data_IF_152617689835
#
_entry.id   IF_152617689835
#
_cell.length_a   1.000
_cell.length_b   1.000
_cell.length_c   1.000
_cell.angle_alpha   90.00
_cell.angle_beta   90.00
_cell.angle_gamma   90.00
#
_symmetry.space_group_name_H-M   'P 1'
#
loop_
_entity.id
_entity.type
_entity.pdbx_description
1 polymer ?
#
# COMPACT_ATOMS: atom_id res chain seq x y z
N UNK A 1 -24.98 42.45 45.74
CA UNK A 1 -23.81 41.74 45.38
C UNK A 1 -24.32 40.29 45.18
N UNK A 2 -24.43 40.07 43.29
CA UNK A 2 -24.42 39.00 43.11
C UNK A 2 -23.32 37.76 42.52
N UNK A 3 -23.23 36.94 43.48
CA UNK A 3 -22.47 35.65 42.73
C UNK A 3 -22.40 35.32 41.62
N UNK A 4 -21.36 35.51 40.52
CA UNK A 4 -20.85 35.40 39.23
C UNK A 4 -21.51 34.00 38.78
N UNK A 5 -22.40 33.81 38.08
CA UNK A 5 -22.68 32.23 37.29
C UNK A 5 -21.56 31.66 37.00
N UNK A 6 -21.45 30.24 37.46
CA UNK A 6 -20.55 29.48 36.79
C UNK A 6 -20.84 29.12 34.99
N UNK A 7 -19.78 28.79 34.53
CA UNK A 7 -20.00 28.47 33.02
C UNK A 7 -20.47 27.04 32.71
N UNK A 8 -21.49 27.51 32.00
CA UNK A 8 -22.20 26.11 31.60
C UNK A 8 -21.37 24.81 30.93
N UNK A 9 -21.35 23.72 31.58
CA UNK A 9 -20.85 22.62 31.63
C UNK A 9 -21.24 21.99 29.76
N UNK A 10 -20.42 21.38 28.84
CA UNK A 10 -20.69 20.98 27.67
C UNK A 10 -22.27 20.42 27.70
N UNK A 11 -23.22 21.45 26.46
CA UNK A 11 -24.55 20.80 26.60
C UNK A 11 -24.19 19.22 25.96
N UNK A 12 -24.53 17.76 26.75
CA UNK A 12 -25.01 16.59 26.03
C UNK A 12 -26.58 17.19 25.36
N UNK A 13 -26.04 17.14 23.81
CA UNK A 13 -27.34 17.08 23.23
C UNK A 13 -26.42 17.21 21.27
N UNK A 14 -25.45 17.82 21.35
CA UNK A 14 -25.08 17.47 19.75
C UNK A 14 -24.78 16.19 19.13
N UNK A 15 -24.98 15.87 18.43
CA UNK A 15 -24.86 14.50 17.51
C UNK A 15 -23.36 14.81 16.92
N UNK A 16 -22.50 13.70 17.55
CA UNK A 16 -21.06 13.88 16.89
C UNK A 16 -21.02 14.05 15.21
N UNK A 17 -20.23 14.68 14.76
CA UNK A 17 -20.24 14.98 13.40
C UNK A 17 -20.02 13.94 12.56
N UNK A 18 -20.85 13.66 11.37
CA UNK A 18 -20.85 12.65 10.61
C UNK A 18 -19.29 12.66 10.31
N UNK A 19 -18.20 11.90 10.62
CA UNK A 19 -16.80 11.79 9.98
C UNK A 19 -16.75 11.40 7.84
N UNK A 20 -16.48 11.89 7.66
CA UNK A 20 -15.89 11.16 6.48
C UNK A 20 -14.18 9.96 6.00
N UNK A 21 -14.85 8.98 5.55
CA UNK A 21 -14.37 7.69 5.14
C UNK A 21 -13.83 8.53 3.55
N UNK A 22 -12.29 9.30 3.62
CA UNK A 22 -11.69 9.57 2.27
C UNK A 22 -11.19 8.56 1.79
N UNK A 23 -11.87 7.56 0.73
CA UNK A 23 -11.14 6.77 -0.30
C UNK A 23 -9.72 6.99 -1.14
N UNK A 24 -8.68 6.21 -0.73
CA UNK A 24 -7.41 6.34 -1.44
C UNK A 24 -7.49 4.60 -2.20
N UNK A 25 -7.37 5.07 -3.73
CA UNK A 25 -6.62 3.93 -4.64
C UNK A 25 -5.38 4.03 -5.10
N UNK A 26 -4.89 3.35 -4.65
CA UNK A 26 -3.37 3.90 -4.65
C UNK A 26 -2.24 2.66 -5.72
N UNK A 27 -3.65 1.65 -6.48
CA UNK A 27 -2.80 0.53 -7.53
C UNK A 27 -2.18 -0.47 -6.40
N UNK A 28 -0.59 -0.38 -6.95
CA UNK A 28 0.57 -1.30 -6.07
C UNK A 28 1.46 -0.27 -5.09
N UNK A 29 1.22 -0.89 -3.88
CA UNK A 29 2.23 -0.64 -2.91
C UNK A 29 3.16 -1.38 -2.31
N UNK A 30 4.42 -1.40 -2.34
CA UNK A 30 5.21 -2.20 -1.71
C UNK A 30 5.18 -2.13 0.34
N UNK A 31 5.11 -3.38 0.68
CA UNK A 31 4.65 -3.55 1.60
C UNK A 31 5.15 -2.31 2.91
N UNK A 32 6.51 -2.39 3.17
CA UNK A 32 6.99 -1.55 3.60
C UNK A 32 6.24 -0.20 3.75
N UNK A 33 6.11 0.79 2.84
CA UNK A 33 5.65 1.84 2.38
C UNK A 33 3.74 1.82 2.81
N UNK A 34 3.26 0.46 2.65
CA UNK A 34 1.90 0.08 3.31
C UNK A 34 1.92 0.39 4.76
N UNK A 35 3.10 -0.03 5.75
CA UNK A 35 3.03 0.29 6.91
C UNK A 35 3.63 1.67 7.24
N UNK A 36 3.89 2.26 6.31
CA UNK A 36 4.26 3.68 6.75
C UNK A 36 2.66 4.88 6.19
N UNK A 37 2.52 4.08 5.15
CA UNK A 37 1.08 5.10 4.67
C UNK A 37 0.00 4.73 6.16
N UNK A 38 -0.12 3.28 6.32
CA UNK A 38 -1.00 3.18 8.11
C UNK A 38 -0.29 4.09 9.11
N UNK A 39 1.02 4.35 9.30
CA UNK A 39 0.91 5.06 10.20
C UNK A 39 0.76 6.71 10.19
N UNK A 40 1.27 7.04 8.93
CA UNK A 40 1.23 8.60 8.67
C UNK A 40 -0.41 8.68 8.35
N UNK A 41 -0.84 7.81 8.00
CA UNK A 41 -3.07 7.97 7.87
C UNK A 41 -2.92 8.09 9.21
N UNK A 42 -2.47 7.31 10.36
CA UNK A 42 -3.17 6.80 11.83
C UNK A 42 -2.80 8.53 12.93
N UNK A 43 -1.50 9.21 12.15
CA UNK A 43 -1.07 10.46 12.15
C UNK A 43 -1.94 11.68 12.10
N UNK A 44 -2.33 11.86 10.53
CA UNK A 44 -3.27 12.53 10.22
C UNK A 44 -4.85 12.47 10.68
N UNK A 45 -5.36 11.05 11.13
CA UNK A 45 -6.60 11.19 12.27
C UNK A 45 -6.57 11.59 13.29
N UNK A 46 -5.55 11.25 14.17
CA UNK A 46 -5.01 11.71 15.24
C UNK A 46 -5.05 13.45 15.96
N UNK A 47 -4.17 13.78 14.47
CA UNK A 47 -3.93 15.52 14.12
C UNK A 47 -5.31 16.30 13.55
N UNK A 48 -6.81 15.53 13.15
CA UNK A 48 -7.73 15.81 12.90
C UNK A 48 -7.80 16.84 11.36
N UNK A 49 -6.89 16.13 10.74
CA UNK A 49 -6.12 16.88 9.23
C UNK A 49 -5.97 16.27 8.20
N UNK A 50 -7.61 15.87 7.57
CA UNK A 50 -8.57 17.40 7.67
C UNK A 50 -9.28 16.72 8.97
N UNK A 51 -10.20 17.80 9.69
CA UNK A 51 -11.24 17.64 10.41
C UNK A 51 -12.43 16.79 9.76
N UNK A 52 -12.41 15.88 11.34
CA UNK A 52 -13.31 15.06 10.95
C UNK A 52 -13.44 13.86 9.95
N UNK A 53 -11.96 13.40 9.64
CA UNK A 53 -11.57 12.54 8.23
C UNK A 53 -11.12 11.45 8.72
N UNK A 54 -11.60 10.48 8.10
CA UNK A 54 -10.70 8.72 8.25
C UNK A 54 -10.01 8.72 7.37
N UNK A 55 -9.64 7.32 6.65
CA UNK A 55 -8.97 6.89 5.81
C UNK A 55 -9.52 5.74 5.37
N UNK A 56 -9.63 5.91 3.85
CA UNK A 56 -9.31 3.99 3.60
C UNK A 56 -8.65 3.97 2.31
N UNK A 57 -7.56 3.07 2.83
CA UNK A 57 -6.22 2.77 1.44
C UNK A 57 -6.99 1.36 0.92
N UNK A 58 -7.21 1.27 0.01
CA UNK A 58 -7.15 0.37 -1.38
C UNK A 58 -6.33 -0.08 -1.89
N UNK A 59 -5.31 -1.05 -2.22
CA UNK A 59 -4.26 -1.57 -2.97
C UNK A 59 -3.65 -2.84 -3.09
N UNK A 60 -2.95 -3.00 -3.73
CA UNK A 60 -2.38 -4.42 -3.78
C UNK A 60 -0.98 -4.12 -3.32
N UNK A 61 -0.08 -5.37 -2.78
CA UNK A 61 0.79 -5.75 -2.32
C UNK A 61 2.03 -6.76 -4.26
N UNK A 62 3.10 -6.17 -3.65
CA UNK A 62 4.03 -7.56 -4.28
C UNK A 62 3.57 -8.79 -3.78
N UNK A 63 3.71 -10.04 -3.93
CA UNK A 63 4.04 -10.97 -3.38
C UNK A 63 4.46 -10.90 -1.66
N UNK A 64 4.25 -10.74 -0.76
CA UNK A 64 4.49 -10.77 0.61
C UNK A 64 3.43 -11.67 1.30
N UNK A 65 4.57 -12.41 2.39
CA UNK A 65 3.76 -13.53 3.74
C UNK A 65 3.93 -12.83 4.63
N UNK A 66 3.44 -12.12 5.64
CA UNK A 66 3.51 -11.33 6.83
C UNK A 66 2.82 -12.34 7.79
N UNK A 67 3.52 -12.16 8.78
CA UNK A 67 3.34 -12.84 10.25
C UNK A 67 3.05 -11.88 11.54
N UNK A 68 1.26 -12.01 11.48
CA UNK A 68 0.86 -11.31 12.53
C UNK A 68 1.33 -11.32 14.20
N UNK A 69 1.25 -10.94 14.80
CA UNK A 69 1.06 -11.20 16.49
C UNK A 69 1.32 -12.51 17.44
N UNK A 70 0.44 -13.10 16.73
CA UNK A 70 0.01 -14.46 17.47
C UNK A 70 0.71 -15.53 16.21
N UNK A 71 1.70 -15.36 15.34
CA UNK A 71 2.02 -16.20 14.21
C UNK A 71 3.31 -16.87 14.67
N UNK A 72 3.37 -18.34 14.22
CA UNK A 72 4.45 -19.20 14.78
C UNK A 72 5.37 -18.52 13.17
N UNK A 73 6.82 -19.10 13.32
CA UNK A 73 6.79 -18.99 11.73
C UNK A 73 6.98 -20.25 11.03
N UNK A 74 7.12 -21.29 12.09
CA UNK A 74 6.86 -22.38 11.69
C UNK A 74 5.55 -22.46 10.37
N UNK A 75 4.60 -21.83 10.37
CA UNK A 75 3.83 -21.92 9.65
C UNK A 75 3.96 -21.24 8.59
N UNK A 76 5.21 -20.50 8.32
CA UNK A 76 5.86 -20.42 6.95
C UNK A 76 6.54 -21.29 6.32
N UNK A 77 5.77 -22.52 5.82
CA UNK A 77 6.51 -23.61 5.31
C UNK A 77 7.55 -23.78 4.43
N UNK A 78 7.67 -22.44 3.43
CA UNK A 78 8.23 -22.69 2.38
C UNK A 78 9.85 -22.10 2.57
N UNK A 79 10.97 -22.69 2.13
CA UNK A 79 12.15 -22.18 2.96
C UNK A 79 12.37 -20.90 2.63
N UNK A 80 13.20 -20.28 2.96
CA UNK A 80 13.18 -18.63 2.53
C UNK A 80 13.95 -18.01 1.41
N UNK A 81 15.18 -18.91 1.40
CA UNK A 81 15.88 -18.84 -0.43
C UNK A 81 15.07 -19.03 -1.39
N UNK A 82 13.95 -20.12 -0.95
CA UNK A 82 13.15 -20.23 -2.43
C UNK A 82 12.07 -19.10 -2.32
N UNK A 83 11.63 -18.32 -1.11
CA UNK A 83 10.22 -17.58 -1.26
C UNK A 83 10.84 -16.29 -1.75
N UNK A 84 12.32 -15.89 -1.90
CA UNK A 84 13.01 -14.92 -2.38
C UNK A 84 13.53 -15.01 -3.64
N UNK A 85 13.70 -15.99 -3.82
CA UNK A 85 13.72 -16.57 -5.90
C UNK A 85 12.53 -16.44 -6.66
N UNK A 86 11.46 -16.93 -5.42
CA UNK A 86 9.78 -16.89 -6.13
C UNK A 86 9.44 -15.16 -6.17
N UNK A 87 10.05 -14.07 -5.35
CA UNK A 87 9.97 -13.04 -5.24
C UNK A 87 8.67 -12.33 -3.96
N UNK A 88 9.00 -13.25 -3.17
CA UNK A 88 8.03 -13.35 -1.96
C UNK A 88 8.72 -11.96 -1.11
N UNK A 89 8.31 -11.16 -0.11
CA UNK A 89 8.95 -11.21 0.52
C UNK A 89 8.31 -11.50 2.37
N UNK A 90 8.85 -11.31 3.54
CA UNK A 90 8.59 -12.03 4.60
C UNK A 90 8.35 -10.57 5.60
N UNK A 91 7.24 -10.60 6.18
CA UNK A 91 7.66 -9.57 7.34
C UNK A 91 6.57 -9.57 8.59
N UNK A 92 7.29 -9.62 9.49
CA UNK A 92 6.63 -9.63 10.97
C UNK A 92 5.83 -8.24 11.31
N UNK A 93 4.47 -8.29 11.96
CA UNK A 93 4.41 -7.07 11.93
C UNK A 93 3.06 -7.37 13.40
N UNK A 94 2.24 -6.07 13.50
CA UNK A 94 1.62 -5.71 14.73
C UNK A 94 -0.14 -6.36 14.78
N UNK A 95 -0.33 -6.55 13.78
CA UNK A 95 -1.72 -6.82 13.08
C UNK A 95 -2.35 -8.28 14.32
N UNK A 96 -3.33 -8.46 14.05
CA UNK A 96 -3.51 -9.78 14.90
C UNK A 96 -3.80 -10.73 13.81
N UNK A 97 -4.01 -11.95 14.32
CA UNK A 97 -3.96 -12.90 13.93
C UNK A 97 -2.62 -13.67 13.39
N UNK A 98 -2.64 -15.07 13.10
CA UNK A 98 -1.35 -15.61 12.49
C UNK A 98 -0.62 -15.24 10.89
N UNK A 99 -0.50 -16.00 10.34
CA UNK A 99 0.51 -16.29 8.70
C UNK A 99 -0.82 -15.71 8.15
N UNK A 100 -0.23 -14.70 6.74
CA UNK A 100 -1.22 -14.95 5.79
C UNK A 100 -0.60 -14.29 4.50
N UNK A 101 -1.06 -14.41 3.30
CA UNK A 101 -0.34 -14.13 1.85
C UNK A 101 -1.44 -12.85 1.47
N UNK A 102 -0.27 -11.82 0.99
CA UNK A 102 -0.65 -10.91 -0.15
C UNK A 102 0.05 -10.99 -1.66
N UNK A 103 -0.67 -10.64 -2.33
CA UNK A 103 -0.27 -10.43 -3.65
C UNK A 103 -0.95 -9.37 -4.83
N UNK A 104 -0.73 -9.63 -6.28
CA UNK A 104 -1.29 -9.27 -7.44
C UNK A 104 -2.53 -9.86 -7.09
N UNK A 105 -3.41 -9.22 -7.72
CA UNK A 105 -5.23 -9.57 -8.03
C UNK A 105 -5.48 -9.80 -6.19
N UNK A 106 -4.98 -9.35 -5.32
CA UNK A 106 -5.92 -9.26 -4.22
C UNK A 106 -5.89 -7.88 -3.82
N UNK A 107 -7.14 -7.54 -3.45
CA UNK A 107 -7.71 -6.26 -2.86
C UNK A 107 -7.12 -6.10 -1.07
N UNK A 108 -6.31 -5.39 -1.27
CA UNK A 108 -6.06 -5.45 0.27
C UNK A 108 -6.12 -3.65 0.79
N UNK A 109 -6.97 -3.87 1.71
CA UNK A 109 -8.18 -2.75 3.00
C UNK A 109 -8.02 -2.28 4.20
N UNK A 110 -6.89 -0.89 4.07
CA UNK A 110 -6.68 -0.59 5.17
C UNK A 110 -7.39 0.65 5.37
N UNK A 111 -8.34 0.43 6.64
CA UNK A 111 -9.26 1.92 6.99
C UNK A 111 -8.32 1.99 8.77
N UNK A 112 -8.33 3.36 8.12
CA UNK A 112 -7.83 3.79 9.20
C UNK A 112 -8.49 4.91 9.67
N UNK A 113 -9.23 4.38 10.67
CA UNK A 113 -10.41 5.04 11.52
C UNK A 113 -10.43 4.98 12.74
N UNK A 114 -10.76 6.39 13.16
CA UNK A 114 -10.68 6.87 14.89
C UNK A 114 -12.11 5.54 15.40
N UNK A 115 -11.68 5.28 16.48
CA UNK A 115 -13.31 4.62 17.39
C UNK A 115 -13.58 5.18 18.87
N UNK A 116 -12.58 6.07 18.88
CA UNK A 116 -13.02 6.77 20.24
C UNK A 116 -14.21 6.96 20.94
N UNK A 117 -14.70 7.59 19.56
CA UNK A 117 -16.77 8.04 19.80
C UNK A 117 -17.20 6.66 20.13
N UNK A 118 -16.71 5.34 19.70
CA UNK A 118 -18.00 4.07 19.55
C UNK A 118 -16.69 2.98 19.80
N UNK A 119 -16.28 3.50 21.10
CA UNK A 119 -14.94 1.89 21.31
C UNK A 119 -15.67 0.57 21.10
N UNK A 120 -15.88 -0.79 19.96
CA UNK A 120 -16.21 -1.12 19.79
C UNK A 120 -15.22 -2.08 18.33
N UNK A 121 -14.35 -3.08 19.28
CA UNK A 121 -13.38 -3.63 18.05
C UNK A 121 -14.13 -4.98 17.97
N UNK A 122 -14.79 -5.13 18.02
CA UNK A 122 -15.69 -6.59 17.64
C UNK A 122 -16.55 -6.13 16.31
N UNK A 123 -17.64 -5.01 16.63
CA UNK A 123 -18.28 -4.65 15.90
C UNK A 123 -17.36 -3.93 14.68
N UNK A 124 -16.29 -3.15 14.75
CA UNK A 124 -15.65 -2.87 13.60
C UNK A 124 -14.99 -3.47 13.04
N UNK A 125 -14.46 -5.20 13.56
CA UNK A 125 -14.16 -6.42 12.70
C UNK A 125 -15.60 -6.93 12.04
N UNK A 126 -16.49 -6.98 12.38
CA UNK A 126 -17.85 -7.28 12.25
C UNK A 126 -18.27 -6.68 11.05
N UNK A 127 -17.61 -5.24 10.68
CA UNK A 127 -18.01 -4.28 9.56
C UNK A 127 -17.59 -4.80 8.74
N UNK A 128 -16.08 -5.27 8.63
CA UNK A 128 -15.26 -5.63 7.58
C UNK A 128 -15.57 -6.54 6.95
N UNK A 129 -15.87 -7.81 7.67
CA UNK A 129 -16.24 -8.80 7.31
C UNK A 129 -17.76 -8.58 6.51
N UNK A 130 -18.35 -7.69 6.70
CA UNK A 130 -19.94 -7.51 6.18
C UNK A 130 -19.74 -7.00 4.84
N UNK A 131 -18.35 -5.90 4.97
CA UNK A 131 -18.59 -5.14 3.76
C UNK A 131 -17.89 -5.93 2.59
N UNK A 132 -17.03 -7.28 2.59
CA UNK A 132 -16.57 -8.08 1.85
C UNK A 132 -17.93 -9.16 1.08
N UNK A 133 -18.96 -9.66 2.48
CA UNK A 133 -19.77 -10.38 2.06
C UNK A 133 -20.86 -9.75 1.50
N UNK A 134 -21.31 -8.61 1.66
CA UNK A 134 -21.89 -7.45 0.73
C UNK A 134 -21.56 -7.03 -0.98
N UNK A 135 -20.32 -7.02 -0.93
CA UNK A 135 -19.32 -7.07 -2.47
C UNK A 135 -19.34 -8.07 -2.79
N UNK A 136 -19.31 -9.67 -1.82
CA UNK A 136 -19.76 -10.85 -2.92
C UNK A 136 -21.13 -11.26 -2.90
N UNK A 137 -21.80 -10.72 -2.47
CA UNK A 137 -23.45 -10.79 -2.55
C UNK A 137 -23.39 -9.41 -4.03
N UNK A 138 -23.48 -8.80 -3.91
CA UNK A 138 -23.23 -7.81 -5.71
C UNK A 138 -22.62 -8.58 -7.10
N UNK A 139 -22.14 -10.00 -6.84
CA UNK A 139 -21.65 -10.49 -7.59
C UNK A 139 -22.53 -11.70 -8.18
N UNK A 140 -23.39 -11.90 -7.29
CA UNK A 140 -24.56 -12.78 -6.88
C UNK A 140 -23.98 -14.24 -5.80
N UNK A 141 -22.71 -14.16 -5.58
CA UNK A 141 -21.68 -14.97 -4.48
C UNK A 141 -22.26 -14.90 -3.13
N UNK A 142 -22.88 -16.09 -2.79
CA UNK A 142 -23.34 -16.23 -1.12
C UNK A 142 -22.44 -16.47 -0.52
N UNK A 143 -21.95 -15.45 0.26
CA UNK A 143 -20.35 -15.21 1.26
C UNK A 143 -21.62 -14.96 2.84
N UNK A 144 -20.84 -15.69 3.64
CA UNK A 144 -21.20 -15.41 5.20
C UNK A 144 -19.83 -15.18 6.03
N UNK A 145 -19.97 -15.27 7.24
CA UNK A 145 -19.10 -15.58 8.72
C UNK A 145 -18.69 -17.44 8.76
N UNK A 146 -17.61 -17.38 8.96
CA UNK A 146 -17.40 -18.50 9.92
C UNK A 146 -17.17 -18.70 11.47
N UNK A 147 -17.86 -19.48 12.15
CA UNK A 147 -18.02 -19.61 13.87
C UNK A 147 -16.06 -19.40 14.67
N UNK A 148 -15.86 -20.10 13.88
CA UNK A 148 -14.92 -20.20 14.36
C UNK A 148 -13.07 -19.00 13.74
N UNK A 149 -13.46 -18.53 12.66
CA UNK A 149 -12.57 -17.65 11.94
C UNK A 149 -12.95 -16.72 11.39
N UNK A 150 -12.37 -15.85 11.82
CA UNK A 150 -12.14 -14.79 10.84
C UNK A 150 -12.15 -14.19 9.44
N UNK A 151 -12.92 -13.51 8.92
CA UNK A 151 -12.79 -13.43 7.64
C UNK A 151 -14.70 -13.40 6.82
N UNK A 152 -14.28 -13.12 5.27
CA UNK A 152 -15.63 -13.79 4.75
C UNK A 152 -15.05 -14.85 4.31
N UNK A 153 -16.74 -15.84 3.68
CA UNK A 153 -16.73 -17.25 3.72
C UNK A 153 -17.77 -17.56 2.53
N UNK A 154 -17.26 -18.73 1.32
CA UNK A 154 -18.11 -18.82 0.48
C UNK A 154 -17.79 -20.37 0.75
N UNK A 155 -19.23 -20.76 1.30
CA UNK A 155 -19.23 -21.96 1.97
C UNK A 155 -17.54 -22.64 3.15
N UNK A 156 -16.94 -23.19 2.72
CA UNK A 156 -16.00 -23.69 3.26
C UNK A 156 -14.22 -23.01 3.05
N UNK A 157 -14.75 -21.98 1.62
CA UNK A 157 -13.83 -21.44 1.59
C UNK A 157 -13.26 -20.27 2.12
N UNK A 158 -12.14 -19.02 2.35
CA UNK A 158 -11.90 -17.86 2.84
C UNK A 158 -12.07 -17.15 1.33
N UNK A 159 -12.69 -16.62 1.35
CA UNK A 159 -12.91 -15.60 0.11
C UNK A 159 -12.06 -13.93 0.64
N UNK A 160 -12.39 -13.75 2.02
CA UNK A 160 -11.48 -12.74 2.04
C UNK A 160 -10.58 -12.45 3.40
N UNK A 161 -9.51 -12.44 4.27
CA UNK A 161 -9.03 -12.38 5.34
C UNK A 161 -9.27 -11.31 6.23
N UNK A 162 -9.24 -11.12 7.82
CA UNK A 162 -9.15 -9.79 8.45
C UNK A 162 -8.49 -9.75 9.55
N UNK A 163 -7.29 -9.14 9.30
CA UNK A 163 -6.57 -8.64 10.90
C UNK A 163 -6.09 -7.44 10.94
N UNK A 164 -6.57 -7.11 12.01
CA UNK A 164 -6.39 -5.43 12.62
C UNK A 164 -5.63 -5.31 13.76
N UNK A 165 -5.00 -3.76 14.01
CA UNK A 165 -4.31 -3.15 15.38
C UNK A 165 -5.23 -2.14 15.60
N UNK A 166 -5.03 -2.02 16.94
CA UNK A 166 -5.24 -0.29 17.08
C UNK A 166 -4.37 0.04 18.15
N UNK A 167 -4.17 1.55 17.98
CA UNK A 167 -3.32 2.01 19.04
C UNK A 167 -4.19 3.42 19.21
N UNK A 168 -4.42 3.69 20.72
CA UNK A 168 -5.23 4.85 21.05
C UNK A 168 -6.62 5.16 20.47
N UNK A 169 -7.31 3.69 20.13
CA UNK A 169 -8.65 4.07 19.20
C UNK A 169 -8.61 3.99 18.12
N UNK A 170 -7.25 4.46 17.33
CA UNK A 170 -7.12 4.49 15.90
C UNK A 170 -6.61 3.18 15.30
N UNK A 171 -6.91 2.87 14.14
CA UNK A 171 -7.03 1.28 13.81
C UNK A 171 -5.98 1.28 12.79
N UNK A 172 -5.50 0.25 12.46
CA UNK A 172 -4.43 -0.01 11.04
C UNK A 172 -4.31 -1.64 11.31
N UNK A 173 -4.07 -1.69 9.63
CA UNK A 173 -3.99 -2.97 9.00
C UNK A 173 -5.78 -3.26 8.58
N UNK A 174 -6.55 -3.97 8.53
CA UNK A 174 -7.68 -4.27 7.57
C UNK A 174 -7.94 -5.78 7.23
N UNK A 175 -8.02 -5.88 5.57
CA UNK A 175 -8.66 -6.82 5.13
C UNK A 175 -8.20 -6.84 3.84
N UNK A 176 -8.47 -8.27 3.71
CA UNK A 176 -7.37 -9.03 2.24
C UNK A 176 -8.85 -9.49 1.39
N UNK A 177 -8.96 -8.98 -0.03
CA UNK A 177 -9.83 -9.43 -0.48
C UNK A 177 -9.83 -10.64 -1.91
N UNK A 178 -9.60 -11.62 -1.98
CA UNK A 178 -9.34 -12.14 -3.54
C UNK A 178 -10.35 -11.97 -4.30
N UNK A 179 -9.63 -10.99 -5.26
CA UNK A 179 -10.36 -11.31 -6.53
C UNK A 179 -9.92 -11.77 -7.68
N UNK A 180 -8.69 -11.59 -7.92
CA UNK A 180 -7.81 -12.44 -9.48
C UNK A 180 -6.75 -12.97 -8.55
N UNK A 181 -6.71 -13.14 -7.12
CA UNK A 181 -5.47 -13.55 -6.27
C UNK A 181 -5.31 -14.71 -7.20
N UNK A 182 -3.66 -15.44 -7.39
CA UNK A 182 -3.22 -16.49 -7.24
C UNK A 182 -3.18 -16.63 -6.09
N UNK A 183 -4.08 -18.28 -6.36
CA UNK A 183 -4.37 -18.85 -4.85
C UNK A 183 -3.63 -20.17 -4.06
N UNK A 184 -2.33 -20.48 -5.69
CA UNK A 184 -1.72 -21.02 -5.10
C UNK A 184 -0.31 -20.67 -4.36
N UNK A 185 -0.08 -19.68 -4.33
CA UNK A 185 0.68 -18.71 -3.29
C UNK A 185 0.32 -19.20 -1.59
N UNK A 186 -0.84 -19.36 -1.25
CA UNK A 186 -1.26 -20.18 0.07
C UNK A 186 -0.96 -21.01 0.25
N UNK A 187 -0.35 -21.70 -0.73
CA UNK A 187 0.60 -23.54 -0.40
C UNK A 187 1.62 -22.98 0.29
N UNK A 188 2.65 -21.85 0.88
CA UNK A 188 3.94 -21.73 1.01
C UNK A 188 3.45 -21.33 2.34
N UNK A 189 2.04 -21.12 3.19
CA UNK A 189 2.00 -21.02 4.25
C UNK A 189 0.70 -21.97 4.88
N UNK A 190 1.00 -22.01 6.56
CA UNK A 190 0.04 -23.44 6.75
C UNK A 190 -0.86 -22.15 8.04
N UNK A 191 -1.88 -21.46 7.62
CA UNK A 191 -2.45 -20.55 9.02
C UNK A 191 -3.17 -21.19 9.79
N UNK A 192 -3.05 -21.20 11.43
CA UNK A 192 -3.71 -21.08 12.39
C UNK A 192 -5.10 -21.29 12.33
N UNK A 193 -5.83 -22.29 12.19
CA UNK A 193 -7.14 -22.19 11.95
C UNK A 193 -7.47 -23.06 10.51
N UNK A 194 -7.17 -23.10 9.64
CA UNK A 194 -6.89 -23.09 8.22
C UNK A 194 -6.23 -24.57 7.86
N UNK A 195 -5.77 -25.46 8.91
CA UNK A 195 -4.96 -26.65 8.91
C UNK A 195 -6.09 -27.72 8.87
N UNK A 196 -7.34 -27.46 9.45
CA UNK A 196 -8.59 -28.37 8.57
C UNK A 196 -8.39 -28.50 7.22
N UNK A 197 -7.64 -30.20 6.61
CA UNK A 197 -8.28 -29.98 5.02
C UNK A 197 -9.13 -29.74 4.90
N UNK A 198 -10.44 -29.82 5.00
CA UNK A 198 -12.06 -29.64 4.81
C UNK A 198 -12.06 -28.00 4.63
N UNK A 199 -11.46 -26.61 5.07
CA UNK A 199 -10.99 -25.56 4.72
C UNK A 199 -10.31 -25.09 3.70
N UNK A 200 -10.50 -24.16 3.26
CA UNK A 200 -9.61 -24.01 1.80
C UNK A 200 -9.63 -21.97 1.19
N UNK A 201 -8.86 -21.92 0.92
CA UNK A 201 -8.91 -20.12 -0.05
C UNK A 201 -10.04 -20.16 -1.28
N UNK A 202 -10.44 -18.99 -1.65
CA UNK A 202 -11.51 -18.99 -2.84
C UNK A 202 -10.94 -17.13 -3.49
N UNK A 203 -11.44 -16.69 -4.65
CA UNK A 203 -11.70 -15.56 -5.21
C UNK A 203 -12.43 -15.48 -6.05
N UNK A 204 -12.64 -14.14 -5.99
CA UNK A 204 -14.30 -13.52 -6.82
C UNK A 204 -13.81 -14.83 -8.56
N UNK A 205 -12.57 -14.42 -9.07
CA UNK A 205 -12.25 -14.50 -10.26
C UNK A 205 -12.83 -16.63 -10.45
N UNK A 206 -12.59 -17.04 -9.06
CA UNK A 206 -12.97 -18.51 -9.21
C UNK A 206 -14.31 -18.96 -9.06
N UNK A 207 -15.07 -18.07 -8.14
CA UNK A 207 -15.86 -18.30 -7.46
C UNK A 207 -17.24 -18.08 -9.20
N UNK A 208 -16.56 -17.07 -9.61
CA UNK A 208 -17.36 -16.17 -10.97
C UNK A 208 -17.51 -17.57 -12.13
N UNK A 209 -16.03 -17.77 -12.55
CA UNK A 209 -15.87 -18.79 -13.43
C UNK A 209 -16.09 -20.26 -13.26
N UNK A 210 -16.85 -20.87 -11.86
CA UNK A 210 -17.50 -21.86 -11.75
C UNK A 210 -19.12 -21.21 -12.31
N UNK A 211 -19.43 -20.78 -12.21
CA UNK A 211 -20.46 -20.22 -12.62
C UNK A 211 -20.71 -19.24 -14.10
N UNK A 212 -19.71 -19.50 -14.98
CA UNK A 212 -19.45 -19.07 -16.68
C UNK A 212 -19.51 -17.71 -16.74
N UNK A 213 -18.89 -17.08 -15.67
CA UNK A 213 -18.48 -15.65 -15.47
C UNK A 213 -17.19 -14.82 -15.89
N UNK A 214 -16.79 -14.12 -16.39
CA UNK A 214 -15.79 -13.48 -16.36
C UNK A 214 -15.16 -12.87 -14.88
N UNK A 215 -13.54 -13.06 -14.45
CA UNK A 215 -13.90 -12.17 -13.39
C UNK A 215 -13.61 -10.22 -13.48
N UNK A 216 -14.69 -9.58 -12.44
CA UNK A 216 -14.50 -8.20 -12.85
C UNK A 216 -13.00 -7.29 -12.56
N UNK A 217 -12.97 -6.08 -13.39
CA UNK A 217 -11.91 -5.25 -13.13
C UNK A 217 -11.48 -5.43 -11.74
N UNK A 218 -10.46 -4.65 -11.25
CA UNK A 218 -10.19 -4.41 -9.92
C UNK A 218 -11.11 -3.41 -9.46
N UNK A 219 -10.83 -2.38 -10.19
CA UNK A 219 -11.59 -1.07 -9.48
C UNK A 219 -12.76 -0.94 -9.93
N UNK A 220 -13.82 -2.04 -10.28
CA UNK A 220 -14.95 -2.00 -10.17
C UNK A 220 -15.29 -3.11 -8.31
N UNK A 221 -14.41 -3.52 -8.09
CA UNK A 221 -14.80 -4.50 -6.38
C UNK A 221 -13.79 -3.71 -5.34
N UNK A 222 -12.98 -2.75 -6.35
CA UNK A 222 -12.95 -1.51 -5.31
C UNK A 222 -13.59 -0.56 -4.80
N UNK A 223 -14.66 -0.40 -6.01
CA UNK A 223 -15.59 1.22 -5.76
C UNK A 223 -16.48 -0.08 -4.69
N UNK A 224 -16.77 -0.84 -5.24
CA UNK A 224 -18.14 -1.69 -4.45
C UNK A 224 -17.54 -1.64 -2.77
N UNK A 225 -16.52 -2.40 -2.61
CA UNK A 225 -15.96 -2.48 -1.17
C UNK A 225 -15.73 -1.13 -0.65
N UNK A 226 -15.07 -0.05 -1.49
CA UNK A 226 -15.08 1.12 -0.98
C UNK A 226 -16.59 1.55 -0.02
N UNK A 227 -17.61 1.48 -0.94
CA UNK A 227 -19.06 1.93 -0.77
C UNK A 227 -19.56 1.07 0.41
N UNK A 228 -19.28 -0.42 0.40
CA UNK A 228 -19.59 -1.71 1.87
C UNK A 228 -18.90 -1.08 3.09
N UNK A 229 -17.69 -0.89 2.86
CA UNK A 229 -16.98 -0.12 4.17
C UNK A 229 -17.58 1.24 4.77
N UNK A 230 -18.08 2.09 3.68
CA UNK A 230 -18.21 3.05 4.70
C UNK A 230 -19.65 3.39 5.07
N UNK A 231 -20.69 2.60 4.60
CA UNK A 231 -21.51 2.00 5.04
C UNK A 231 -21.60 1.09 6.23
N UNK A 232 -21.09 0.26 6.58
CA UNK A 232 -20.71 -0.95 7.22
C UNK A 232 -20.63 0.30 8.54
N UNK A 233 -19.47 0.72 8.27
CA UNK A 233 -18.83 1.93 9.65
C UNK A 233 -19.49 3.21 9.68
N UNK A 234 -20.62 3.48 9.28
CA UNK A 234 -22.15 4.45 9.27
C UNK A 234 -20.86 5.89 8.90
N UNK A 235 -20.13 6.41 7.50
CA UNK A 235 -19.20 6.89 7.37
C UNK A 235 -20.10 7.48 6.02
N UNK A 236 -19.66 8.77 6.04
CA UNK A 236 -19.69 9.30 4.56
C UNK A 236 -18.44 9.18 3.83
N UNK A 237 -18.83 9.12 2.78
CA UNK A 237 -17.71 8.29 1.55
C UNK A 237 -17.50 9.99 0.77
N UNK A 238 -15.92 9.88 0.86
CA UNK A 238 -15.35 11.00 -0.42
C UNK A 238 -14.37 9.84 -0.92
N UNK A 239 -13.91 10.23 -2.54
CA UNK A 239 -12.89 9.90 -3.11
C UNK A 239 -11.46 11.00 -3.09
N UNK A 240 -10.24 10.32 -2.78
CA UNK A 240 -9.43 11.13 -3.08
C UNK A 240 -8.51 11.21 -4.27
N UNK A 241 -8.14 12.16 -4.79
CA UNK A 241 -6.90 12.01 -5.78
C UNK A 241 -5.50 12.19 -5.29
N UNK A 242 -5.06 11.41 -6.07
CA UNK A 242 -3.34 11.37 -5.80
C UNK A 242 -2.58 12.66 -5.43
N UNK A 243 -2.57 12.97 -4.56
CA UNK A 243 -1.78 14.49 -4.44
C UNK A 243 -0.39 14.81 -5.69
N UNK A 244 -0.11 13.94 -5.64
CA UNK A 244 1.42 14.07 -6.66
C UNK A 244 1.46 12.51 -7.64
N UNK A 245 1.92 13.13 -9.07
CA UNK A 245 2.20 12.51 -9.64
C UNK A 245 4.04 12.40 -10.02
N UNK A 246 4.52 11.50 -9.35
CA UNK A 246 5.81 11.70 -10.61
C UNK A 246 6.60 10.45 -11.00
N UNK A 247 7.69 10.61 -11.55
CA UNK A 247 8.38 9.54 -12.44
C UNK A 247 9.93 9.04 -11.77
N UNK A 248 10.40 7.81 -11.70
CA UNK A 248 11.96 7.64 -11.27
C UNK A 248 12.51 7.10 -12.88
N UNK A 249 13.52 7.25 -13.03
CA UNK A 249 14.26 6.94 -14.29
C UNK A 249 15.74 6.35 -13.62
N UNK A 250 15.80 5.28 -13.68
CA UNK A 250 16.97 4.41 -13.54
C UNK A 250 18.22 4.67 -14.65
N UNK A 251 19.46 4.91 -14.45
CA UNK A 251 20.01 5.33 -15.62
C UNK A 251 21.52 4.50 -15.42
N UNK A 252 21.62 3.33 -16.46
CA UNK A 252 22.17 2.08 -15.96
C UNK A 252 23.68 2.45 -17.22
N UNK A 253 24.49 2.45 -16.40
CA UNK A 253 25.96 2.98 -17.44
C UNK A 253 26.30 1.38 -18.68
N UNK A 254 26.99 1.50 -19.68
CA UNK A 254 27.79 1.08 -20.67
C UNK A 254 28.07 -0.88 -19.41
N UNK A 255 28.72 -0.16 -18.93
CA UNK A 255 29.33 -0.78 -17.52
C UNK A 255 28.09 -1.57 -16.83
N UNK A 256 27.03 -1.92 -16.72
CA UNK A 256 25.91 -2.20 -16.19
C UNK A 256 25.77 -1.55 -14.52
N UNK A 257 26.79 -0.76 -14.40
CA UNK A 257 26.55 0.15 -12.90
C UNK A 257 25.16 1.15 -13.13
N UNK A 258 24.67 1.54 -11.94
CA UNK A 258 23.84 2.25 -11.44
C UNK A 258 24.12 3.73 -11.18
N UNK A 259 23.57 4.64 -11.74
CA UNK A 259 23.85 6.17 -11.73
C UNK A 259 23.06 6.77 -9.88
N UNK A 260 23.24 6.76 -8.82
CA UNK A 260 22.56 7.74 -8.38
C UNK A 260 22.79 9.03 -7.67
N UNK A 261 22.19 9.81 -7.19
CA UNK A 261 22.40 11.21 -7.48
C UNK A 261 21.68 11.39 -5.96
N UNK A 262 22.66 12.26 -5.05
CA UNK A 262 22.35 12.62 -3.20
C UNK A 262 21.68 13.91 -3.69
N UNK A 263 20.54 14.37 -2.97
CA UNK A 263 20.07 15.45 -3.19
C UNK A 263 20.49 16.22 -2.41
N UNK A 264 20.79 17.13 -2.41
CA UNK A 264 21.02 18.51 -1.47
C UNK A 264 20.45 18.76 -0.05
N UNK A 265 21.23 18.57 0.81
CA UNK A 265 20.70 19.04 2.14
C UNK A 265 19.25 19.48 2.20
N UNK A 266 19.51 20.79 1.42
CA UNK A 266 17.98 21.84 1.57
C UNK A 266 17.28 20.31 1.08
N UNK A 267 16.85 19.98 0.37
CA UNK A 267 16.45 18.85 -0.28
C UNK A 267 16.10 17.31 0.07
N UNK A 268 17.20 17.47 1.52
CA UNK A 268 16.69 16.03 2.19
C UNK A 268 17.19 15.11 2.46
N UNK A 269 18.62 15.16 1.72
CA UNK A 269 20.45 15.17 1.70
C UNK A 269 20.18 13.10 1.33
N UNK A 270 19.44 12.92 0.77
CA UNK A 270 19.11 10.99 0.79
C UNK A 270 19.65 10.98 -0.55
N UNK A 271 20.24 9.34 -0.95
CA UNK A 271 20.62 9.07 -2.23
C UNK A 271 19.19 8.47 -3.22
N UNK A 272 18.78 8.81 -4.52
CA UNK A 272 17.83 8.71 -5.14
C UNK A 272 18.11 8.12 -6.75
N UNK A 273 17.68 7.10 -7.62
CA UNK A 273 17.91 7.90 -9.22
C UNK A 273 17.78 8.88 -9.05
N UNK A 274 17.38 9.40 -10.91
CA UNK A 274 16.80 10.47 -11.19
C UNK A 274 14.94 10.30 -10.72
N UNK A 275 14.38 11.58 -10.39
CA UNK A 275 13.17 11.44 -9.58
C UNK A 275 12.54 12.74 -10.17
N UNK A 276 11.02 12.68 -10.48
CA UNK A 276 10.64 14.21 -10.92
C UNK A 276 9.10 14.23 -10.91
N UNK A 277 8.62 15.41 -11.01
CA UNK A 277 7.01 15.31 -11.04
C UNK A 277 7.03 15.89 -11.99
N UNK A 278 5.27 15.18 -12.46
CA UNK A 278 5.11 15.03 -13.98
C UNK A 278 4.27 16.55 -14.41
N UNK A 279 4.40 17.01 -14.37
CA UNK A 279 3.92 18.78 -15.23
C UNK A 279 2.12 18.17 -15.23
N UNK A 280 1.09 19.22 -15.27
CA UNK A 280 -0.13 19.50 -16.01
C UNK A 280 -0.03 19.39 -17.23
N UNK A 281 -0.50 18.22 -18.08
CA UNK A 281 -0.56 17.92 -19.43
C UNK A 281 0.60 16.80 -20.08
N UNK A 282 1.64 16.72 -19.11
CA UNK A 282 3.12 15.95 -19.84
C UNK A 282 2.11 14.55 -19.79
N UNK A 283 2.93 14.05 -20.37
CA UNK A 283 2.92 12.10 -20.38
C UNK A 283 4.37 11.94 -19.25
N UNK A 284 3.99 10.30 -18.56
CA UNK A 284 4.90 9.88 -17.63
C UNK A 284 6.23 9.92 -18.80
N UNK A 285 6.38 9.50 -19.80
CA UNK A 285 7.46 9.25 -20.27
C UNK A 285 8.43 10.66 -21.24
N UNK A 286 7.71 11.38 -21.06
CA UNK A 286 8.12 13.19 -21.88
C UNK A 286 8.88 14.01 -20.03
N UNK A 287 7.88 12.92 -19.09
CA UNK A 287 8.34 13.65 -17.81
C UNK A 287 9.85 13.25 -17.42
N UNK A 288 9.63 11.50 -18.07
CA UNK A 288 10.96 11.04 -17.56
C UNK A 288 12.12 11.66 -18.14
N UNK A 289 11.96 11.97 -19.82
CA UNK A 289 13.41 12.15 -20.09
C UNK A 289 13.39 13.28 -19.87
N UNK A 290 12.63 14.37 -19.42
CA UNK A 290 13.18 15.74 -19.38
C UNK A 290 13.62 15.42 -17.79
N UNK A 291 13.38 15.24 -17.09
CA UNK A 291 13.88 14.72 -15.43
C UNK A 291 15.12 13.99 -15.50
N UNK A 292 15.51 13.27 -16.55
CA UNK A 292 16.74 12.83 -16.68
C UNK A 292 17.41 13.54 -17.66
N UNK A 293 17.31 14.53 -18.61
CA UNK A 293 18.10 15.53 -18.95
C UNK A 293 18.12 16.45 -18.63
N UNK A 294 17.46 17.09 -17.55
CA UNK A 294 17.91 18.46 -16.57
C UNK A 294 18.99 17.57 -15.52
N UNK A 295 18.71 16.78 -14.49
CA UNK A 295 19.15 16.20 -13.66
C UNK A 295 20.62 15.75 -14.08
N UNK A 296 20.88 15.28 -15.22
CA UNK A 296 21.79 14.56 -15.67
C UNK A 296 22.68 15.20 -17.31
N UNK A 297 21.87 15.78 -17.83
CA UNK A 297 22.82 16.24 -19.20
C UNK A 297 22.42 15.01 -20.49
N UNK A 298 21.88 13.89 -20.09
CA UNK A 298 21.38 12.87 -20.99
C UNK A 298 20.52 12.68 -21.46
N UNK A 299 20.27 13.19 -22.61
CA UNK A 299 19.26 12.88 -24.14
C UNK A 299 19.21 11.72 -24.63
N UNK A 300 19.00 10.74 -23.99
CA UNK A 300 18.77 9.61 -24.59
C UNK A 300 17.28 8.82 -24.60
N UNK A 301 17.01 7.92 -25.05
CA UNK A 301 15.37 7.29 -24.66
C UNK A 301 15.33 6.81 -23.41
N UNK A 302 13.91 6.81 -22.49
CA UNK A 302 13.22 5.72 -21.35
C UNK A 302 12.96 4.65 -21.80
N UNK A 303 12.79 3.77 -21.54
CA UNK A 303 12.32 2.23 -21.31
C UNK A 303 11.07 2.29 -20.12
N UNK A 304 10.08 2.00 -20.12
CA UNK A 304 8.85 2.20 -18.91
C UNK A 304 9.38 0.56 -18.32
N UNK A 305 9.59 0.64 -17.21
CA UNK A 305 9.68 -0.63 -16.26
C UNK A 305 8.53 -1.67 -16.22
N UNK A 306 7.22 -1.32 -16.77
CA UNK A 306 6.02 -1.51 -16.22
C UNK A 306 6.15 -1.70 -14.97
N UNK A 307 6.43 -0.64 -14.34
CA UNK A 307 6.27 -0.83 -12.88
C UNK A 307 5.56 0.94 -12.33
N UNK A 308 4.34 0.78 -11.72
CA UNK A 308 4.48 2.27 -10.80
C UNK A 308 3.86 1.55 -9.54
N UNK A 309 3.93 2.69 -8.49
CA UNK A 309 3.93 2.18 -6.93
C UNK A 309 3.45 3.46 -6.42
N UNK A 310 2.48 3.58 -5.55
CA UNK A 310 1.98 4.54 -4.17
C UNK A 310 2.59 4.07 -3.09
N UNK A 311 3.43 5.48 -2.49
CA UNK A 311 3.86 5.13 -1.31
C UNK A 311 3.37 7.21 -0.74
N UNK A 312 3.09 6.86 1.14
CA UNK A 312 3.46 8.04 1.30
C UNK A 312 4.39 9.38 2.01
N UNK A 313 4.46 10.10 1.57
CA UNK A 313 5.60 11.10 1.69
C UNK A 313 6.14 11.23 3.51
N UNK A 314 7.30 10.76 4.20
CA UNK A 314 7.69 11.02 5.08
C UNK A 314 7.24 13.11 5.27
N UNK A 315 6.46 13.63 6.16
CA UNK A 315 6.23 14.87 6.62
C UNK A 315 7.92 15.56 6.66
N UNK A 316 8.94 14.42 7.61
CA UNK A 316 9.82 15.46 7.68
C UNK A 316 10.92 15.47 6.09
N UNK A 317 10.65 14.50 5.90
CA UNK A 317 11.31 14.43 4.25
C UNK A 317 11.05 15.64 3.50
N UNK A 318 9.64 15.48 3.19
CA UNK A 318 8.68 16.92 2.30
C UNK A 318 8.74 17.96 2.94
N UNK A 319 9.01 18.20 3.89
CA UNK A 319 8.63 19.26 4.73
C UNK A 319 7.07 19.67 4.67
N UNK A 320 6.08 18.64 4.77
CA UNK A 320 4.97 18.88 5.47
C UNK A 320 4.75 19.43 7.14
N UNK A 321 3.39 19.78 6.98
CA UNK A 321 2.95 20.03 8.57
C UNK A 321 2.53 19.08 8.86
N UNK A 322 2.61 19.14 10.55
CA UNK A 322 3.00 17.63 11.38
C UNK A 322 0.79 17.11 11.25
N UNK A 323 1.01 16.09 10.84
CA UNK A 323 -0.63 15.28 10.90
C UNK A 323 -1.09 15.76 9.11
N UNK A 324 -0.30 16.13 8.36
CA UNK A 324 -0.28 15.97 6.68
C UNK A 324 0.26 14.89 6.02
N UNK A 325 -0.85 14.30 5.71
CA UNK A 325 -0.91 13.12 5.11
C UNK A 325 -1.01 13.71 3.16
N UNK A 326 0.67 12.95 2.67
CA UNK A 326 0.55 13.33 1.09
C UNK A 326 1.18 12.27 0.44
N UNK A 327 -0.12 11.77 -0.66
CA UNK A 327 0.87 10.70 -1.39
C UNK A 327 1.01 10.72 -2.58
N UNK A 328 2.25 9.66 -3.22
CA UNK A 328 2.81 9.79 -4.31
C UNK A 328 2.59 8.86 -5.40
N UNK A 329 1.96 9.40 -6.35
CA UNK A 329 1.91 7.58 -7.09
C UNK A 329 3.53 8.05 -8.07
N UNK A 330 4.07 7.01 -8.48
CA UNK A 330 5.49 6.82 -9.10
C UNK A 330 5.51 5.73 -10.18
N UNK A 331 6.11 6.04 -11.83
CA UNK A 331 5.96 5.45 -12.90
C UNK A 331 7.18 5.12 -13.13
N UNK A 332 7.69 4.08 -13.13
CA UNK A 332 9.14 3.79 -13.47
C UNK A 332 10.00 3.56 -14.46
N UNK A 333 10.74 4.04 -14.98
CA UNK A 333 11.55 3.78 -16.48
C UNK A 333 13.25 3.53 -16.13
N UNK A 334 14.20 3.26 -17.19
CA UNK A 334 15.19 3.00 -17.36
C UNK A 334 15.92 3.36 -18.43
N UNK A 335 16.99 4.09 -18.35
CA UNK A 335 17.86 4.63 -19.02
C UNK A 335 18.85 4.39 -19.10
N UNK A 336 19.52 3.86 -20.60
CA UNK A 336 20.90 2.97 -21.06
C UNK A 336 21.53 4.66 -21.47
N UNK A 337 22.81 4.70 -20.93
CA UNK A 337 23.84 5.48 -21.11
C UNK A 337 24.99 4.65 -21.57
N UNK A 338 25.12 5.76 -23.09
CA UNK A 338 26.12 5.27 -23.55
C UNK A 338 27.79 5.72 -22.81
N UNK A 339 29.17 4.37 -23.34
CA UNK A 339 30.20 4.68 -22.29
C UNK A 339 30.57 5.90 -22.83
N UNK A 340 30.46 6.66 -23.98
CA UNK A 340 31.26 8.16 -23.85
C UNK A 340 30.02 9.30 -23.66
N UNK A 341 29.11 8.88 -22.38
CA UNK A 341 28.55 10.16 -21.67
C UNK A 341 28.93 10.62 -20.56
N UNK A 342 29.13 12.20 -21.00
CA UNK A 342 29.88 12.82 -19.44
C UNK A 342 28.88 12.88 -18.68
N UNK A 343 28.40 12.80 -17.04
CA UNK A 343 27.76 13.08 -16.40
C UNK A 343 27.47 14.65 -16.22
N UNK A 344 26.62 15.85 -16.23
CA UNK A 344 26.56 16.63 -15.55
C UNK A 344 25.38 16.85 -14.48
N UNK A 345 25.50 16.95 -13.02
CA UNK A 345 24.38 16.92 -12.00
C UNK A 345 23.87 18.02 -12.36
N UNK A 346 22.37 18.54 -12.04
CA UNK A 346 22.02 19.77 -11.48
C UNK A 346 22.12 20.23 -10.20
N UNK A 347 21.96 21.60 -9.64
CA UNK A 347 21.66 22.04 -8.63
C UNK A 347 21.01 21.48 -7.39
N UNK A 348 20.38 20.60 -7.76
CA UNK A 348 19.40 19.53 -6.82
C UNK A 348 19.82 18.68 -5.89
N UNK A 349 20.88 18.20 -6.73
CA UNK A 349 22.06 17.28 -6.16
C UNK A 349 23.23 17.95 -5.61
N UNK A 350 23.78 17.48 -4.60
CA UNK A 350 24.91 17.58 -4.13
C UNK A 350 26.20 16.39 -4.15
N UNK A 351 25.54 15.50 -4.54
CA UNK A 351 27.29 14.66 -5.31
C UNK A 351 25.96 13.37 -6.01
N UNK A 352 27.29 12.68 -6.85
CA UNK A 352 26.42 11.29 -7.57
C UNK A 352 28.05 10.41 -7.37
N UNK A 353 27.04 9.20 -7.50
CA UNK A 353 27.90 7.83 -7.13
C UNK A 353 27.08 6.61 -8.79
N UNK A 354 28.81 5.56 -8.80
CA UNK A 354 27.76 5.01 -9.86
C UNK A 354 28.15 3.40 -9.20
N UNK A 355 27.48 2.97 -8.77
CA UNK A 355 27.41 1.42 -8.15
C UNK A 355 26.87 -0.16 -8.62
N UNK A 356 27.40 -0.73 -8.48
CA UNK A 356 26.95 -2.07 -8.77
C UNK A 356 25.07 -2.03 -8.56
N UNK A 357 24.70 -2.90 -9.12
CA UNK A 357 22.93 -3.14 -8.88
C UNK A 357 23.14 -3.02 -7.37
N UNK A 358 23.36 -4.47 -7.14
CA UNK A 358 22.99 -4.79 -5.61
C UNK A 358 23.46 -3.28 -4.32
N UNK A 359 24.90 -2.63 -4.80
CA UNK A 359 25.00 -1.97 -4.17
C UNK A 359 23.97 -0.68 -3.67
N UNK A 360 24.11 -0.40 -4.91
CA UNK A 360 22.39 0.53 -5.21
C UNK A 360 21.31 0.35 -4.42
N UNK A 361 21.02 -0.82 -5.22
CA UNK A 361 19.72 -1.18 -3.92
C UNK A 361 20.06 -0.98 -2.55
N UNK A 362 21.11 -1.66 -1.77
CA UNK A 362 21.23 -1.04 -0.62
C UNK A 362 21.54 0.33 -0.13
N UNK A 363 21.71 1.36 -1.06
CA UNK A 363 22.06 2.40 -0.86
C UNK A 363 20.52 2.99 -0.77
N UNK A 364 19.72 2.65 -0.97
CA UNK A 364 18.30 3.73 -1.56
C UNK A 364 17.48 3.12 -0.12
N UNK A 365 16.81 4.22 -0.23
CA UNK A 365 15.88 4.36 1.66
C UNK A 365 14.26 3.68 0.82
N UNK A 366 13.99 4.37 -0.17
CA UNK A 366 12.26 3.68 -0.55
C UNK A 366 12.64 2.38 -1.42
N UNK A 367 11.42 1.62 -0.88
CA UNK A 367 11.06 0.20 -1.27
C UNK A 367 11.05 0.42 -3.34
N UNK A 368 10.11 0.86 -3.16
CA UNK A 368 10.37 1.19 -5.01
C UNK A 368 10.92 1.83 -5.94
N UNK A 369 11.99 2.31 -5.31
CA UNK A 369 13.11 2.74 -6.19
C UNK A 369 14.23 1.27 -5.95
N UNK A 370 14.20 0.82 -5.01
CA UNK A 370 14.80 -0.93 -4.69
C UNK A 370 14.10 -1.64 -5.98
N UNK A 371 13.05 -1.55 -6.25
CA UNK A 371 12.52 -2.41 -7.47
C UNK A 371 12.65 -2.28 -8.71
N UNK A 372 12.90 -0.80 -8.54
CA UNK A 372 13.09 -0.09 -10.16
C UNK A 372 14.18 -0.48 -10.13
N UNK A 373 15.40 -0.49 -9.35
CA UNK A 373 16.67 -0.76 -9.89
C UNK A 373 16.89 -2.19 -10.03
N UNK A 374 16.42 -3.26 -9.26
CA UNK A 374 16.90 -4.37 -9.83
C UNK A 374 15.87 -4.70 -11.05
N UNK A 375 14.55 -4.49 -11.30
CA UNK A 375 14.05 -4.31 -12.77
C UNK A 375 15.07 -3.50 -13.99
N UNK A 376 15.07 -2.58 -13.45
CA UNK A 376 16.01 -1.97 -14.76
C UNK A 376 17.61 -2.45 -15.23
N UNK A 377 18.09 -3.42 -14.07
CA UNK A 377 19.45 -4.51 -14.43
C UNK A 377 19.01 -5.83 -14.44
N UNK A 378 17.72 -6.22 -14.39
CA UNK A 378 17.55 -7.77 -14.22
C UNK A 378 18.23 -8.28 -13.10
N UNK A 379 19.11 -7.41 -12.11
CA UNK A 379 19.30 -7.84 -10.86
C UNK A 379 18.31 -8.59 -9.61
N UNK A 380 18.61 -10.46 -10.05
CA UNK A 380 17.54 -11.13 -9.03
C UNK A 380 17.49 -10.19 -7.39
N UNK A 381 17.24 -10.42 -6.66
CA UNK A 381 17.07 -10.17 -5.50
C UNK A 381 18.54 -11.59 -4.80
N UNK A 382 19.56 -10.83 -4.22
CA UNK A 382 20.58 -11.85 -4.28
C UNK A 382 20.78 -11.69 -2.26
N UNK A 383 20.81 -13.05 -2.19
CA UNK A 383 21.17 -13.78 -1.14
C UNK A 383 21.33 -13.38 -0.16
#
# INVERSE_FOLDING_TARGET
MSAPAQPDGPTRGEAAPVRTLLVHRLGRVEYEDGLALMRLGGAAVRAATPPATDHLFLLEHPPVVTLGRGADRANVVAAPAWLEKQGFELHETDRGGDVTYHGPGQIVGYPVVDLADRPDVRRYVAALEEAMIRACADYGIAAGRHDEHRGAWVGRKKIGAVGVHLSRWVTSHGFAFNVRTDLTHFQVIVPCGIADPRLGVTSLEAELRERGRAAPELGEVEERLATHVAEALGRARADAAPDLRTVSVVPVGADGRVLLLRRSEARGGFWQPVTGRIEPGESEADAARRELWEETGADVPVEPLDYAHAFALEPALARLPEGALRLAHETAFAARLPASFELRISDEHAEHVWLAPQDAVARLRFAGLRKAVRLATGAAVAR
#
